data_IF_668351058095
#
_entry.id   IF_668351058095
#
_cell.length_a   1.000
_cell.length_b   1.000
_cell.length_c   1.000
_cell.angle_alpha   90.00
_cell.angle_beta   90.00
_cell.angle_gamma   90.00
#
_symmetry.space_group_name_H-M   'P 1'
#
loop_
_entity.id
_entity.type
_entity.pdbx_description
1 polymer ?
#
# COMPACT_ATOMS: atom_id res chain seq x y z
N UNK A 1 -14.25 2.80 -0.99
CA UNK A 1 -13.36 1.35 -1.02
C UNK A 1 -14.54 0.58 -2.07
N UNK A 2 -15.82 0.65 -1.50
CA UNK A 2 -16.81 -0.35 -2.53
C UNK A 2 -16.48 -0.35 -3.73
N UNK A 3 -16.52 0.83 -4.21
CA UNK A 3 -16.38 1.10 -5.76
C UNK A 3 -15.15 0.77 -6.52
N UNK A 4 -13.40 0.39 -6.02
CA UNK A 4 -12.17 0.14 -5.95
C UNK A 4 -12.62 -1.31 -6.47
N UNK A 5 -13.49 -1.71 -5.68
CA UNK A 5 -13.40 -3.68 -6.03
C UNK A 5 -14.05 -3.84 -6.79
N UNK A 6 -15.34 -3.18 -7.30
CA UNK A 6 -16.46 -3.58 -8.48
C UNK A 6 -15.41 -3.79 -9.95
N UNK A 7 -14.25 -3.04 -10.42
CA UNK A 7 -13.81 -3.13 -11.32
C UNK A 7 -12.70 -4.32 -11.98
N UNK A 8 -12.96 -4.99 -10.66
CA UNK A 8 -11.76 -6.02 -10.79
C UNK A 8 -12.92 -7.28 -11.44
N UNK A 9 -13.94 -7.22 -12.39
CA UNK A 9 -14.59 -8.47 -13.28
C UNK A 9 -13.48 -8.53 -13.68
N UNK A 10 -13.40 -10.30 -13.78
CA UNK A 10 -11.99 -10.90 -14.66
C UNK A 10 -12.68 -10.75 -16.13
N UNK A 11 -13.13 -9.70 -16.46
CA UNK A 11 -13.26 -9.93 -18.18
C UNK A 11 -13.21 -8.36 -19.13
N UNK A 12 -12.62 -7.34 -18.07
CA UNK A 12 -12.11 -6.38 -19.18
C UNK A 12 -11.24 -6.34 -19.51
N UNK A 13 -10.74 -6.91 -20.95
CA UNK A 13 -10.00 -6.79 -22.00
C UNK A 13 -9.46 -5.07 -22.05
N UNK A 14 -8.43 -4.80 -21.61
CA UNK A 14 -7.50 -3.90 -22.09
C UNK A 14 -7.93 -2.37 -21.79
N UNK A 15 -9.10 -2.05 -20.28
CA UNK A 15 -9.04 -0.87 -20.29
C UNK A 15 -8.14 -0.10 -20.22
N UNK A 16 -7.33 1.27 -21.09
CA UNK A 16 -6.36 2.43 -21.01
C UNK A 16 -6.85 2.75 -19.47
N UNK A 17 -6.87 2.56 -18.38
CA UNK A 17 -7.60 2.99 -16.88
C UNK A 17 -6.71 4.37 -16.68
N UNK A 18 -5.96 4.60 -17.42
CA UNK A 18 -5.57 6.08 -17.05
C UNK A 18 -6.30 6.94 -17.93
N UNK A 19 -6.94 6.68 -19.11
CA UNK A 19 -7.25 7.29 -20.18
C UNK A 19 -9.22 7.32 -19.61
N UNK A 20 -9.41 5.99 -19.32
CA UNK A 20 -11.19 5.75 -19.23
C UNK A 20 -11.25 6.06 -17.12
N UNK A 21 -10.13 6.29 -16.57
CA UNK A 21 -10.50 6.66 -15.58
C UNK A 21 -11.03 8.42 -15.54
N UNK A 22 -12.49 8.40 -14.79
CA UNK A 22 -13.17 9.48 -15.15
C UNK A 22 -12.55 11.07 -13.61
N UNK A 23 -12.40 11.78 -13.94
CA UNK A 23 -11.74 12.88 -12.51
C UNK A 23 -11.74 12.61 -11.41
N UNK A 24 -13.58 12.64 -11.70
CA UNK A 24 -14.38 12.21 -10.22
C UNK A 24 -13.62 11.32 -9.40
N UNK A 25 -13.35 9.87 -10.08
CA UNK A 25 -13.00 8.50 -9.17
C UNK A 25 -11.20 9.09 -9.00
N UNK A 26 -10.25 10.15 -9.69
CA UNK A 26 -9.36 10.58 -9.60
C UNK A 26 -8.87 11.57 -7.88
N UNK A 27 -10.34 12.54 -8.16
CA UNK A 27 -10.79 13.34 -7.11
C UNK A 27 -10.68 12.59 -5.53
N UNK A 28 -11.41 11.49 -5.45
CA UNK A 28 -12.14 10.53 -4.74
C UNK A 28 -11.23 9.54 -4.13
N UNK A 29 -10.21 8.99 -5.42
CA UNK A 29 -9.08 8.29 -4.28
C UNK A 29 -7.89 9.52 -4.22
N UNK A 30 -7.87 10.23 -4.42
CA UNK A 30 -6.59 11.21 -3.83
C UNK A 30 -7.28 11.65 -2.13
N UNK A 31 -8.37 12.14 -2.61
CA UNK A 31 -8.96 12.19 -1.09
C UNK A 31 -8.75 11.69 -0.02
N UNK A 32 -9.03 10.40 -0.02
CA UNK A 32 -9.19 9.08 0.75
C UNK A 32 -8.02 8.93 0.93
N UNK A 33 -6.90 8.20 -0.10
CA UNK A 33 -6.11 8.04 -0.03
C UNK A 33 -5.20 8.82 0.69
N UNK A 34 -4.61 9.75 -0.10
CA UNK A 34 -3.92 10.69 0.38
C UNK A 34 -4.06 11.80 1.13
N UNK A 35 -4.89 12.77 1.37
CA UNK A 35 -5.28 13.64 1.83
C UNK A 35 -5.78 12.98 3.24
N UNK A 36 -6.51 11.88 3.58
CA UNK A 36 -7.05 11.44 4.53
C UNK A 36 -5.85 11.08 5.35
N UNK A 37 -4.60 10.46 4.93
CA UNK A 37 -3.39 10.27 5.60
C UNK A 37 -2.54 10.77 5.90
N UNK A 38 -2.30 12.20 4.87
CA UNK A 38 -2.04 13.87 5.47
C UNK A 38 -2.80 14.30 7.01
N UNK A 39 -4.17 14.21 6.53
CA UNK A 39 -4.46 14.59 8.14
C UNK A 39 -4.48 13.93 9.48
N UNK A 40 -4.18 12.76 9.12
CA UNK A 40 -4.00 12.06 10.48
C UNK A 40 -2.61 12.44 10.46
N UNK A 41 -1.78 12.66 9.63
CA UNK A 41 -0.52 13.21 10.39
C UNK A 41 -0.49 14.23 11.16
N UNK A 42 -1.21 15.40 10.32
CA UNK A 42 -0.98 16.28 11.11
C UNK A 42 -2.14 16.86 12.09
N UNK A 43 -3.03 15.99 12.65
CA UNK A 43 -3.79 15.85 13.71
C UNK A 43 -2.67 15.04 15.31
N UNK A 44 -2.27 14.28 14.82
CA UNK A 44 -1.33 13.09 15.75
C UNK A 44 -0.43 13.78 15.89
N UNK A 45 0.61 13.92 14.61
CA UNK A 45 1.89 14.40 14.88
C UNK A 45 2.47 15.08 16.06
N UNK A 46 1.51 16.70 16.24
CA UNK A 46 1.50 17.31 17.34
C UNK A 46 1.77 16.70 18.65
N UNK A 47 0.81 15.94 18.76
CA UNK A 47 0.32 15.02 20.13
C UNK A 47 1.61 14.55 20.46
N UNK A 48 1.83 13.66 19.74
CA UNK A 48 3.61 13.00 19.46
C UNK A 48 4.33 13.16 19.68
N UNK A 49 4.63 14.66 19.56
CA UNK A 49 5.77 15.60 19.78
C UNK A 49 5.70 16.43 21.17
N UNK A 50 4.67 17.14 21.29
CA UNK A 50 4.03 17.29 22.77
C UNK A 50 4.23 16.79 24.02
N UNK A 51 3.76 15.47 23.94
CA UNK A 51 3.79 14.89 25.21
C UNK A 51 5.55 14.06 25.79
N UNK A 52 5.96 14.20 24.37
CA UNK A 52 7.66 13.55 24.45
C UNK A 52 8.24 12.11 25.10
N UNK A 53 7.19 11.33 25.11
CA UNK A 53 7.09 9.92 25.72
C UNK A 53 7.40 9.51 24.20
N UNK A 54 7.60 9.91 22.94
CA UNK A 54 8.40 9.07 21.72
C UNK A 54 7.22 8.75 21.67
N UNK A 55 7.15 8.00 20.34
CA UNK A 55 6.17 7.76 19.12
C UNK A 55 6.41 7.23 17.84
N UNK A 56 5.28 6.24 17.20
CA UNK A 56 5.68 5.97 15.85
C UNK A 56 4.39 5.95 14.86
N UNK A 57 4.58 6.51 13.71
CA UNK A 57 3.01 6.84 13.01
C UNK A 57 3.59 5.93 12.05
N UNK A 58 2.60 4.91 12.00
CA UNK A 58 2.47 3.89 10.46
C UNK A 58 1.79 4.16 9.74
N UNK A 59 1.95 4.75 8.23
CA UNK A 59 1.00 5.07 7.23
C UNK A 59 0.93 3.90 6.39
N UNK A 60 -0.45 3.97 6.28
CA UNK A 60 -0.39 2.68 4.88
C UNK A 60 -0.72 2.91 3.89
N UNK A 61 0.25 2.21 2.59
CA UNK A 61 0.54 2.58 1.23
C UNK A 61 -0.42 0.90 1.12
N UNK A 62 0.53 0.53 -0.16
CA UNK A 62 0.31 -0.70 -0.37
C UNK A 62 2.18 -1.18 -1.46
N UNK A 63 2.33 -2.40 -2.05
CA UNK A 63 2.64 -2.42 -2.94
C UNK A 63 2.73 -2.23 -4.33
N UNK A 64 1.45 -1.67 -4.84
CA UNK A 64 1.34 -0.95 -6.10
C UNK A 64 1.55 0.28 -5.55
N UNK A 65 2.39 1.08 -4.63
CA UNK A 65 3.13 2.37 -4.09
C UNK A 65 4.97 2.22 -4.21
N UNK A 66 5.15 0.97 -4.56
CA UNK A 66 6.30 0.40 -4.73
C UNK A 66 6.36 0.36 -6.08
N UNK A 67 5.44 -0.36 -6.51
CA UNK A 67 5.93 -0.65 -8.23
C UNK A 67 4.42 -0.79 -8.72
N UNK A 68 4.54 0.10 -10.28
CA UNK A 68 3.75 0.24 -10.90
C UNK A 68 2.77 -1.14 -11.88
N UNK A 69 1.74 -1.20 -11.70
CA UNK A 69 0.98 -2.40 -11.78
C UNK A 69 -0.07 -1.80 -13.13
N UNK A 70 -0.59 -2.29 -14.26
CA UNK A 70 -1.53 -2.64 -15.01
C UNK A 70 -2.61 -2.39 -13.99
N UNK A 71 -3.71 -1.70 -14.79
CA UNK A 71 -5.24 -1.38 -14.04
C UNK A 71 -5.26 -0.39 -12.82
N UNK A 72 -4.31 0.19 -12.26
CA UNK A 72 -4.87 0.43 -10.46
C UNK A 72 -4.21 1.79 -10.95
N UNK A 73 -4.19 3.12 -11.90
CA UNK A 73 -3.80 4.45 -12.30
C UNK A 73 -3.30 5.19 -11.25
N UNK A 74 -4.83 5.81 -10.82
CA UNK A 74 -5.67 6.32 -9.69
C UNK A 74 -4.90 5.92 -8.34
N UNK A 75 -5.00 4.94 -7.90
CA UNK A 75 -4.85 4.02 -6.53
C UNK A 75 -3.24 3.93 -6.61
N UNK A 76 -2.34 3.57 -7.41
CA UNK A 76 -1.17 3.37 -7.58
C UNK A 76 -0.86 4.28 -7.04
N UNK A 77 -1.03 5.66 -8.18
CA UNK A 77 -0.23 7.14 -7.77
C UNK A 77 -0.53 7.57 -6.18
N UNK A 78 -2.15 7.46 -6.03
CA UNK A 78 -1.82 7.41 -4.43
C UNK A 78 -1.44 7.15 -3.48
N UNK A 79 -1.08 6.30 -3.89
CA UNK A 79 0.26 4.62 -3.13
C UNK A 79 1.11 4.97 -3.08
N UNK A 80 2.07 5.47 -3.83
CA UNK A 80 3.28 6.06 -4.29
C UNK A 80 3.37 7.55 -3.30
N UNK A 81 2.87 8.24 -3.38
CA UNK A 81 2.80 9.37 -2.74
C UNK A 81 2.85 9.60 -1.26
N UNK A 82 1.70 8.36 -0.70
CA UNK A 82 1.70 8.07 0.72
C UNK A 82 3.55 7.28 1.28
N UNK A 83 3.83 6.22 -0.14
CA UNK A 83 5.25 6.06 0.28
C UNK A 83 6.24 7.08 0.66
N UNK A 84 6.25 8.15 -0.93
CA UNK A 84 6.79 9.39 -0.46
C UNK A 84 6.97 10.19 0.07
N UNK A 85 5.45 10.83 1.19
CA UNK A 85 5.49 11.74 2.16
C UNK A 85 5.91 11.05 3.89
N UNK A 86 5.91 9.49 3.87
CA UNK A 86 6.29 8.90 4.61
C UNK A 86 8.22 8.68 5.02
N UNK A 87 8.40 8.29 4.00
CA UNK A 87 10.10 8.91 3.89
C UNK A 87 10.16 10.46 4.29
N UNK A 88 9.56 11.25 3.82
CA UNK A 88 9.66 13.15 3.88
C UNK A 88 9.88 12.94 5.50
N UNK A 89 8.21 12.63 5.66
CA UNK A 89 8.26 12.48 7.16
C UNK A 89 9.08 11.87 8.14
N UNK A 90 9.77 10.35 7.73
CA UNK A 90 10.84 10.00 8.30
C UNK A 90 11.88 10.91 8.60
N UNK A 91 12.51 11.61 7.68
CA UNK A 91 13.49 12.42 7.79
C UNK A 91 13.32 13.21 8.23
N UNK A 92 12.47 14.26 8.56
CA UNK A 92 12.10 15.58 9.60
C UNK A 92 11.94 14.93 11.03
N UNK A 93 11.50 13.96 10.97
CA UNK A 93 11.65 13.75 12.22
C UNK A 93 12.77 12.55 12.66
N UNK A 94 14.03 12.70 12.08
CA UNK A 94 15.53 12.48 12.67
C UNK A 94 15.84 12.68 14.18
N UNK A 95 15.69 13.69 14.53
CA UNK A 95 16.02 14.48 15.51
C UNK A 95 15.41 14.52 16.82
N UNK A 96 13.52 13.55 16.49
CA UNK A 96 12.69 13.76 17.66
C UNK A 96 12.71 12.12 17.91
N UNK A 97 11.88 12.04 19.58
CA UNK A 97 11.57 10.70 19.63
C UNK A 97 10.89 10.46 19.33
N UNK A 98 10.27 10.43 17.70
CA UNK A 98 8.66 10.23 17.09
C UNK A 98 9.99 9.83 15.84
N UNK A 99 9.27 8.56 15.66
CA UNK A 99 9.48 7.65 14.06
C UNK A 99 8.09 7.50 13.04
N UNK A 100 8.88 7.21 11.87
CA UNK A 100 7.49 7.08 11.03
C UNK A 100 7.71 5.59 10.15
N UNK A 101 7.10 4.89 9.52
CA UNK A 101 6.88 3.36 8.65
C UNK A 101 5.83 3.62 7.61
N UNK A 102 6.17 3.00 6.48
CA UNK A 102 5.33 2.59 5.66
C UNK A 102 5.08 1.22 5.71
N UNK A 103 4.09 0.57 5.72
CA UNK A 103 3.66 -0.26 5.40
C UNK A 103 2.65 -0.83 4.13
N UNK A 104 3.80 -1.51 3.18
CA UNK A 104 3.65 -1.59 2.04
C UNK A 104 2.79 -2.80 1.88
N UNK A 105 1.59 -3.07 2.19
CA UNK A 105 0.86 -4.52 1.74
C UNK A 105 0.91 -5.28 -0.07
N UNK A 106 1.23 -6.57 0.21
CA UNK A 106 0.64 -6.95 -1.45
C UNK A 106 -0.66 -7.63 -1.47
N UNK A 107 -0.79 -8.65 -0.88
CA UNK A 107 -2.19 -9.39 -1.01
C UNK A 107 -2.24 -9.65 0.61
N UNK A 108 -3.29 -9.52 1.51
CA UNK A 108 -3.50 -9.53 2.75
C UNK A 108 -4.97 -9.71 2.73
N UNK A 109 -5.02 -11.44 3.22
CA UNK A 109 -6.89 -11.50 3.15
C UNK A 109 -7.73 -11.01 4.41
N UNK A 110 -8.54 -10.23 3.36
CA UNK A 110 -9.27 -9.26 4.34
C UNK A 110 -10.98 -9.12 3.11
N UNK A 111 -11.69 -8.82 4.45
CA UNK A 111 -13.18 -8.36 3.51
C UNK A 111 -12.68 -7.44 2.24
N UNK A 112 -11.91 -6.81 1.73
CA UNK A 112 -11.99 -5.94 0.25
C UNK A 112 -11.72 -7.34 -0.81
N UNK A 113 -11.40 -7.92 -0.52
CA UNK A 113 -11.65 -9.25 -1.83
C UNK A 113 -12.95 -9.37 -1.71
N UNK A 114 -14.08 -9.06 -0.91
CA UNK A 114 -15.50 -10.31 -0.68
C UNK A 114 -16.50 -9.46 -0.76
N UNK A 115 -16.53 -8.16 -1.68
CA UNK A 115 -17.07 -7.18 -1.66
C UNK A 115 -18.50 -7.79 -1.54
N UNK A 116 -19.18 -8.73 -2.19
CA UNK A 116 -20.49 -8.96 -1.86
C UNK A 116 -20.66 -9.76 -0.83
N UNK A 117 -19.95 -9.89 -0.03
CA UNK A 117 -19.99 -10.77 1.63
C UNK A 117 -19.68 -10.14 2.91
N UNK A 118 -19.36 -8.81 2.37
CA UNK A 118 -18.80 -7.55 3.60
C UNK A 118 -19.46 -8.20 4.86
N UNK A 119 -20.82 -8.17 4.97
CA UNK A 119 -21.72 -8.50 5.94
C UNK A 119 -22.09 -10.24 6.47
N UNK A 120 -21.13 -10.38 5.75
CA UNK A 120 -21.92 -12.38 5.50
C UNK A 120 -21.18 -13.43 6.67
N UNK A 121 -21.92 -13.96 7.47
CA UNK A 121 -21.05 -15.16 8.28
C UNK A 121 -19.69 -15.78 7.70
N UNK A 122 -18.72 -16.38 8.59
CA UNK A 122 -17.53 -17.07 8.60
C UNK A 122 -18.19 -17.73 6.83
N UNK A 123 -19.13 -18.70 7.22
CA UNK A 123 -19.28 -19.60 6.69
C UNK A 123 -19.01 -19.32 4.72
N UNK A 124 -19.97 -18.44 5.19
CA UNK A 124 -20.24 -17.56 3.55
C UNK A 124 -18.56 -16.90 2.99
N UNK A 125 -18.21 -17.06 3.85
CA UNK A 125 -16.79 -16.13 3.99
C UNK A 125 -15.96 -16.89 2.89
N UNK A 126 -15.85 -18.11 4.08
CA UNK A 126 -14.94 -19.33 3.48
C UNK A 126 -15.12 -19.87 1.99
N UNK A 127 -16.72 -20.42 2.21
CA UNK A 127 -16.70 -20.94 0.95
C UNK A 127 -16.61 -19.76 -0.70
N UNK A 128 -16.69 -18.21 -0.27
CA UNK A 128 -16.30 -17.46 -1.43
C UNK A 128 -14.61 -17.62 -1.20
N UNK A 129 -14.19 -17.25 -0.80
CA UNK A 129 -12.62 -18.12 -0.92
C UNK A 129 -12.36 -19.13 -1.50
N UNK A 130 -12.91 -20.02 -1.16
CA UNK A 130 -12.69 -21.56 -1.93
C UNK A 130 -13.32 -21.64 -3.41
N UNK A 131 -14.27 -20.53 -3.79
CA UNK A 131 -14.83 -20.96 -4.86
C UNK A 131 -14.23 -19.66 -5.77
N UNK A 132 -13.67 -18.52 -5.42
CA UNK A 132 -13.80 -17.30 -6.09
C UNK A 132 -12.82 -17.02 -6.45
N UNK A 133 -11.25 -16.87 -5.67
CA UNK A 133 -10.29 -16.74 -4.73
C UNK A 133 -9.08 -17.58 -4.77
N UNK A 134 -9.17 -18.73 -5.31
CA UNK A 134 -8.19 -19.51 -5.26
C UNK A 134 -7.00 -19.47 -4.45
N UNK A 135 -6.32 -18.50 -5.18
CA UNK A 135 -4.96 -17.35 -5.42
C UNK A 135 -4.83 -16.95 -3.94
N UNK A 136 -5.85 -16.45 -3.36
CA UNK A 136 -5.45 -15.82 -2.07
C UNK A 136 -5.17 -16.70 -1.24
N UNK A 137 -6.09 -17.95 -1.11
CA UNK A 137 -5.24 -19.09 0.15
C UNK A 137 -3.77 -19.34 -0.16
N UNK A 138 -3.32 -18.89 -1.62
CA UNK A 138 -1.73 -19.30 -1.85
C UNK A 138 -0.98 -18.43 -1.75
N UNK A 139 -1.33 -17.07 -1.46
CA UNK A 139 -0.16 -16.22 -1.86
C UNK A 139 -0.69 -15.02 -0.81
N UNK A 140 -2.03 -14.80 -0.02
CA UNK A 140 -2.84 -14.18 1.04
C UNK A 140 -1.97 -14.31 2.34
N UNK A 141 -1.46 -13.47 2.70
CA UNK A 141 -1.14 -13.44 4.23
C UNK A 141 -2.49 -12.88 5.39
N UNK A 142 -2.52 -13.47 6.25
CA UNK A 142 -3.51 -13.42 7.63
C UNK A 142 -3.26 -11.93 7.68
N UNK A 143 -4.40 -11.21 8.42
CA UNK A 143 -4.35 -10.01 8.79
C UNK A 143 -3.90 -10.01 10.38
N UNK A 144 -4.16 -10.72 11.32
CA UNK A 144 -3.19 -10.89 12.33
C UNK A 144 -1.81 -10.84 12.25
N UNK A 145 -1.16 -11.76 11.29
CA UNK A 145 -0.11 -12.17 11.21
C UNK A 145 0.69 -10.91 10.16
N UNK A 146 -0.10 -10.16 9.41
CA UNK A 146 0.37 -9.08 9.14
C UNK A 146 0.21 -7.55 10.09
N UNK A 147 -0.24 -7.68 11.23
CA UNK A 147 -0.31 -6.67 12.22
C UNK A 147 0.80 -7.38 13.20
N UNK A 148 1.31 -8.49 13.25
CA UNK A 148 2.06 -8.83 14.27
C UNK A 148 3.59 -8.64 13.29
N UNK A 149 3.33 -8.52 11.77
CA UNK A 149 4.67 -7.43 10.80
C UNK A 149 4.83 -5.78 11.36
N UNK A 150 3.73 -5.30 11.58
CA UNK A 150 3.84 -3.85 11.65
C UNK A 150 4.01 -3.85 12.67
N UNK A 151 3.87 -4.51 14.08
CA UNK A 151 3.99 -4.68 15.86
C UNK A 151 5.82 -4.65 15.62
N UNK A 152 6.35 -5.85 14.90
CA UNK A 152 7.92 -6.07 14.56
C UNK A 152 8.61 -4.38 14.18
N UNK A 153 7.90 -4.16 13.19
CA UNK A 153 8.59 -3.28 12.36
C UNK A 153 8.33 -1.75 13.06
N UNK A 154 7.75 -1.82 13.95
CA UNK A 154 7.25 -0.30 14.67
C UNK A 154 8.68 -0.44 15.81
N UNK A 155 9.15 -2.30 16.07
CA UNK A 155 9.96 -2.27 17.47
C UNK A 155 11.35 -2.46 16.95
N UNK A 156 11.42 -2.88 15.90
CA UNK A 156 12.97 -2.16 14.81
C UNK A 156 12.74 -1.50 14.50
N UNK A 157 11.76 -0.26 14.40
CA UNK A 157 12.19 0.65 13.84
C UNK A 157 12.24 0.77 12.58
N UNK A 158 11.78 0.01 11.57
CA UNK A 158 11.84 -0.52 10.11
C UNK A 158 10.92 0.81 9.04
N UNK A 159 11.67 1.41 8.30
CA UNK A 159 11.36 2.66 7.17
C UNK A 159 10.00 1.97 6.65
N UNK A 160 10.34 0.62 6.09
CA UNK A 160 9.39 -0.26 4.88
C UNK A 160 9.23 -1.69 5.43
N UNK A 161 7.80 -1.60 6.02
CA UNK A 161 6.80 -2.44 6.09
C UNK A 161 6.45 -3.63 4.95
N UNK A 162 6.66 -5.01 4.90
CA UNK A 162 6.72 -5.32 3.75
C UNK A 162 6.13 -6.96 3.92
N UNK A 163 4.67 -7.29 3.45
CA UNK A 163 3.76 -8.46 3.70
C UNK A 163 4.33 -9.59 2.96
N UNK A 164 5.09 -9.66 2.13
CA UNK A 164 5.64 -10.89 1.00
C UNK A 164 6.73 -10.36 0.89
N UNK A 165 7.91 -11.29 0.62
CA UNK A 165 9.36 -11.43 0.53
C UNK A 165 9.78 -12.13 -0.59
N UNK A 166 8.80 -12.73 -1.32
CA UNK A 166 9.50 -13.55 -2.35
C UNK A 166 9.12 -13.07 -3.61
N UNK A 167 7.91 -12.61 -3.80
CA UNK A 167 7.10 -12.19 -4.85
C UNK A 167 7.20 -9.95 -5.02
N UNK A 168 7.40 -10.22 -4.32
CA UNK A 168 7.92 -8.43 -3.67
C UNK A 168 9.15 -7.89 -4.29
N UNK A 169 10.25 -8.90 -3.91
CA UNK A 169 11.74 -8.66 -3.98
C UNK A 169 11.68 -8.89 -5.80
N UNK A 170 10.89 -9.83 -6.36
CA UNK A 170 11.60 -9.87 -7.65
C UNK A 170 10.76 -8.59 -8.11
N UNK A 171 9.46 -8.24 -8.27
CA UNK A 171 9.21 -7.43 -8.94
C UNK A 171 9.91 -6.09 -8.39
N UNK A 172 10.42 -5.57 -7.21
CA UNK A 172 11.50 -4.44 -6.93
C UNK A 172 12.82 -4.51 -7.50
N UNK A 173 12.89 -5.42 -7.74
CA UNK A 173 14.59 -5.77 -8.51
C UNK A 173 14.41 -5.70 -9.76
N UNK A 174 12.94 -5.94 -10.30
CA UNK A 174 13.14 -5.39 -11.92
C UNK A 174 12.88 -3.34 -11.82
N UNK A 175 11.77 -3.27 -11.29
CA UNK A 175 12.12 -1.82 -11.21
C UNK A 175 13.32 -1.13 -11.09
N UNK A 176 13.94 -1.53 -9.86
CA UNK A 176 15.24 -1.01 -9.41
C UNK A 176 16.17 -1.51 -10.72
N UNK A 177 16.14 -2.18 -11.44
CA UNK A 177 17.08 -2.76 -12.32
C UNK A 177 16.58 -1.46 -13.63
N UNK A 178 16.15 -1.55 -13.78
CA UNK A 178 15.44 -0.47 -14.72
C UNK A 178 15.71 1.02 -14.82
N UNK A 179 15.86 1.07 -13.41
CA UNK A 179 16.29 2.62 -12.91
C UNK A 179 17.68 2.22 -13.39
N UNK A 180 17.94 1.57 -12.95
CA UNK A 180 20.09 1.73 -13.35
C UNK A 180 20.19 1.71 -14.53
N UNK A 181 19.83 0.69 -15.21
CA UNK A 181 19.66 0.69 -16.76
C UNK A 181 19.37 2.26 -17.31
N UNK A 182 18.19 2.71 -17.16
CA UNK A 182 18.29 4.19 -17.85
C UNK A 182 19.31 5.15 -17.36
N UNK A 183 20.20 5.10 -16.15
CA UNK A 183 21.16 5.96 -15.83
C UNK A 183 21.89 5.74 -16.41
N UNK A 184 22.66 4.55 -16.60
CA UNK A 184 23.80 3.88 -17.09
C UNK A 184 23.33 4.48 -18.96
N UNK A 185 22.68 4.44 -19.70
CA UNK A 185 22.48 4.76 -20.86
C UNK A 185 22.55 6.34 -20.83
N UNK A 186 22.27 6.83 -20.21
CA UNK A 186 22.44 8.70 -19.84
C UNK A 186 24.16 9.28 -19.50
N UNK A 187 24.51 8.69 -18.49
CA UNK A 187 25.63 8.87 -18.12
C UNK A 187 26.61 7.37 -17.88
N UNK A 188 27.11 6.95 -19.04
CA UNK A 188 27.93 6.19 -19.50
C UNK A 188 29.19 6.14 -18.65
N UNK A 189 29.43 5.56 -17.54
CA UNK A 189 31.07 4.66 -17.00
C UNK A 189 32.01 4.38 -18.01
N UNK A 190 33.28 5.60 -17.91
CA UNK A 190 34.16 4.94 -19.02
C UNK A 190 34.78 3.84 -18.40
#
# INVERSE_FOLDING_TARGET
IRDLVRSRGLGDVYKRQFLDTSMERWHRVIDVNLWGVLHGINVFLPRLLEHGEGGHIVNTSSFSGIVGHHSQSCYGTSKFAVVGMTEYLRNDLEKDNVSASVLCPHIVDTPIYYPDVADADQVTIEKYKKEKMPWLEKIGVDAEETGNMVLKGIQTDELYIFTDGEASRSMMEGRTKALFEAMDRQFPTN
#
